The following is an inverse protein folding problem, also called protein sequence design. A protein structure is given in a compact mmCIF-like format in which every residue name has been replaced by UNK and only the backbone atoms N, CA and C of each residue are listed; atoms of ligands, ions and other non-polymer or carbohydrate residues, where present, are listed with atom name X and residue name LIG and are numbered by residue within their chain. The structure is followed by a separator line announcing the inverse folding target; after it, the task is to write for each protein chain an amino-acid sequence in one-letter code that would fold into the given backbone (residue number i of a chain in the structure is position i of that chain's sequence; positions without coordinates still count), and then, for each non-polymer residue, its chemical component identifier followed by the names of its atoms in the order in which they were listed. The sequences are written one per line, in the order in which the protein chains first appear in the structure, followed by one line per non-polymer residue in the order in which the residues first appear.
data_IF_468375023762
#
_entry.id   IF_468375023762
#
_cell.length_a   1.000
_cell.length_b   1.000
_cell.length_c   1.000
_cell.angle_alpha   90.00
_cell.angle_beta   90.00
_cell.angle_gamma   90.00
#
_symmetry.space_group_name_H-M   'P 1'
#
loop_
_entity.id
_entity.type
_entity.pdbx_description
1 polymer ?
#
# COMPACT_ATOMS: atom_id res chain seq x y z
N UNK A 1 -43.75 -70.02 76.86
CA UNK A 1 -43.95 -69.32 75.88
C UNK A 1 -43.62 -67.82 75.74
N UNK A 2 -42.52 -67.52 74.97
CA UNK A 2 -43.01 -65.84 75.51
C UNK A 2 -41.12 -65.52 73.75
N UNK A 3 -42.43 -65.37 73.20
CA UNK A 3 -41.10 -65.06 71.73
C UNK A 3 -40.41 -63.52 72.23
N UNK A 4 -39.41 -63.37 71.79
CA UNK A 4 -38.64 -62.38 71.93
C UNK A 4 -38.33 -62.01 70.20
N UNK A 5 -38.61 -60.83 70.53
CA UNK A 5 -38.16 -59.96 69.08
C UNK A 5 -37.03 -59.19 69.08
N UNK A 6 -35.94 -59.24 68.20
CA UNK A 6 -34.65 -58.84 68.06
C UNK A 6 -35.26 -57.70 66.53
N UNK A 7 -35.20 -56.43 67.39
CA UNK A 7 -34.60 -55.08 66.68
C UNK A 7 -33.66 -55.33 66.19
N UNK A 8 -33.42 -55.21 64.81
CA UNK A 8 -32.20 -54.71 63.70
C UNK A 8 -32.50 -52.99 63.76
N UNK A 9 -31.05 -52.23 63.99
CA UNK A 9 -31.07 -51.08 63.95
C UNK A 9 -30.48 -50.72 62.99
N UNK A 10 -30.42 -50.21 61.54
CA UNK A 10 -29.96 -50.01 60.24
C UNK A 10 -29.37 -48.67 60.81
N UNK A 11 -28.12 -48.70 60.89
CA UNK A 11 -27.40 -47.40 61.09
C UNK A 11 -26.60 -46.91 59.51
N UNK A 12 -27.59 -45.55 58.64
CA UNK A 12 -27.68 -45.09 57.89
C UNK A 12 -26.14 -44.65 57.56
N UNK A 13 -25.39 -44.51 57.06
CA UNK A 13 -24.10 -43.81 57.05
C UNK A 13 -24.08 -42.75 56.01
N UNK A 14 -24.52 -41.64 55.99
CA UNK A 14 -24.78 -40.57 54.77
C UNK A 14 -23.42 -39.99 54.63
N UNK A 15 -23.12 -40.97 53.36
CA UNK A 15 -21.55 -39.87 52.38
C UNK A 15 -21.67 -38.47 51.79
N UNK A 16 -21.83 -37.63 52.41
CA UNK A 16 -21.70 -36.35 51.72
C UNK A 16 -20.36 -36.49 50.43
N UNK A 17 -20.76 -36.29 49.73
CA UNK A 17 -20.34 -36.63 48.46
C UNK A 17 -19.86 -34.23 48.39
N UNK A 18 -19.03 -33.84 48.53
CA UNK A 18 -19.15 -32.11 48.24
C UNK A 18 -18.33 -32.45 46.88
N UNK A 19 -19.29 -32.65 45.60
CA UNK A 19 -18.95 -31.84 44.53
C UNK A 19 -18.70 -30.65 44.66
N UNK A 20 -17.03 -30.48 44.24
CA UNK A 20 -16.41 -29.25 43.95
C UNK A 20 -16.82 -28.83 42.85
N UNK A 21 -17.93 -27.80 42.48
CA UNK A 21 -18.27 -27.19 41.43
C UNK A 21 -17.35 -26.48 41.01
N UNK A 22 -16.22 -26.51 40.11
CA UNK A 22 -15.45 -25.79 39.38
C UNK A 22 -15.79 -24.94 38.64
N UNK A 23 -16.20 -23.72 39.45
CA UNK A 23 -16.42 -22.48 38.91
C UNK A 23 -15.27 -22.36 37.62
N UNK A 24 -15.28 -22.50 36.44
CA UNK A 24 -14.31 -21.89 35.42
C UNK A 24 -14.42 -20.50 35.91
N UNK A 25 -13.32 -19.91 36.28
CA UNK A 25 -12.70 -18.94 36.73
C UNK A 25 -12.58 -17.71 35.61
N UNK A 26 -14.03 -16.87 35.61
CA UNK A 26 -14.38 -15.60 34.34
C UNK A 26 -12.52 -14.97 34.94
N UNK A 27 -11.69 -15.63 33.56
CA UNK A 27 -10.46 -15.08 33.35
C UNK A 27 -11.73 -13.14 33.10
N UNK A 28 -11.11 -12.45 33.82
CA UNK A 28 -11.03 -11.27 33.65
C UNK A 28 -10.50 -10.74 31.96
N UNK A 29 -11.50 -10.69 30.96
CA UNK A 29 -10.51 -10.35 29.23
C UNK A 29 -9.70 -8.89 29.67
N UNK A 30 -8.74 -9.09 28.92
CA UNK A 30 -7.64 -8.01 29.54
C UNK A 30 -7.88 -7.19 28.33
N UNK A 31 -8.27 -5.79 29.31
CA UNK A 31 -8.02 -4.55 28.47
C UNK A 31 -7.59 -4.59 26.97
N UNK A 32 -8.59 -4.63 25.56
CA UNK A 32 -8.03 -4.71 24.42
C UNK A 32 -6.76 -3.81 23.96
N UNK A 33 -6.14 -4.44 22.92
CA UNK A 33 -5.38 -3.30 22.20
C UNK A 33 -5.92 -2.30 21.07
N UNK A 34 -5.35 -0.80 21.27
CA UNK A 34 -6.10 -0.11 20.44
C UNK A 34 -5.50 0.37 19.13
N UNK A 35 -6.12 -0.11 18.33
CA UNK A 35 -5.04 0.59 16.83
C UNK A 35 -6.27 1.76 16.19
N UNK A 36 -5.45 3.30 16.07
CA UNK A 36 -6.09 4.11 15.39
C UNK A 36 -6.16 3.82 13.66
N UNK A 37 -6.92 4.11 12.99
CA UNK A 37 -6.85 4.74 11.68
C UNK A 37 -7.18 5.87 11.65
N UNK A 38 -6.12 6.37 10.74
CA UNK A 38 -6.17 7.94 10.16
C UNK A 38 -6.40 8.01 8.48
N UNK A 39 -7.15 8.22 8.27
CA UNK A 39 -6.95 8.31 6.11
C UNK A 39 -8.58 8.96 5.97
N UNK A 40 -8.98 8.87 4.57
CA UNK A 40 -10.07 9.33 3.94
C UNK A 40 -10.69 7.80 3.85
N UNK A 41 -11.97 8.29 4.33
CA UNK A 41 -13.15 7.27 4.27
C UNK A 41 -13.27 7.45 2.88
N UNK A 42 -13.70 8.14 1.86
CA UNK A 42 -14.35 8.49 0.77
C UNK A 42 -13.49 8.30 -0.27
N UNK A 43 -12.13 8.40 -0.14
CA UNK A 43 -10.86 7.58 -1.43
C UNK A 43 -10.77 6.48 -1.75
N UNK A 44 -10.70 5.56 -2.83
CA UNK A 44 -10.47 4.43 -3.06
C UNK A 44 -8.90 3.78 -2.39
N UNK A 45 -8.09 4.56 -2.24
CA UNK A 45 -6.94 4.09 -1.58
C UNK A 45 -7.60 4.50 0.06
N UNK A 46 -7.68 5.35 0.99
CA UNK A 46 -8.48 5.33 1.92
C UNK A 46 -9.18 4.43 2.83
N UNK A 47 -9.98 3.65 1.65
CA UNK A 47 -10.71 2.81 1.82
C UNK A 47 -10.13 1.53 1.95
N UNK A 48 -8.89 1.08 0.71
CA UNK A 48 -8.34 0.24 0.66
C UNK A 48 -7.67 0.05 1.71
N UNK A 49 -6.79 0.96 2.11
CA UNK A 49 -5.63 0.97 3.85
C UNK A 49 -6.57 0.31 4.99
N UNK A 50 -7.65 1.06 5.21
CA UNK A 50 -8.95 0.56 6.32
C UNK A 50 -9.34 -1.03 6.16
N UNK A 51 -9.91 -0.84 4.92
CA UNK A 51 -10.18 -2.51 4.55
C UNK A 51 -8.83 -3.52 4.73
N UNK A 52 -7.68 -3.61 4.23
CA UNK A 52 -6.11 -3.93 4.78
C UNK A 52 -6.68 -4.13 5.94
N UNK A 53 -6.63 -2.98 6.86
CA UNK A 53 -6.44 -2.91 8.31
C UNK A 53 -7.10 -4.06 9.12
N UNK A 54 -8.61 -4.06 8.95
CA UNK A 54 -9.92 -4.53 9.01
C UNK A 54 -8.97 -5.60 8.86
N UNK A 55 -9.23 -6.70 7.70
CA UNK A 55 -8.93 -7.89 7.60
C UNK A 55 -7.93 -8.17 8.48
N UNK A 56 -6.42 -7.58 8.71
CA UNK A 56 -5.69 -7.91 9.47
C UNK A 56 -5.99 -7.72 11.09
N UNK A 57 -6.71 -7.39 11.61
CA UNK A 57 -7.58 -6.98 13.05
C UNK A 57 -8.46 -8.27 13.01
N UNK A 58 -9.15 -8.90 11.72
CA UNK A 58 -10.08 -9.68 12.11
C UNK A 58 -9.42 -11.05 12.31
N UNK A 59 -8.03 -11.58 11.45
CA UNK A 59 -7.78 -12.61 11.63
C UNK A 59 -6.66 -12.75 12.72
N UNK A 60 -6.19 -11.56 13.42
CA UNK A 60 -4.99 -11.93 14.50
C UNK A 60 -6.66 -11.75 15.48
N UNK A 61 -7.40 -11.37 15.84
CA UNK A 61 -8.35 -11.02 16.58
C UNK A 61 -9.17 -12.97 16.68
N UNK A 62 -9.51 -13.38 15.50
CA UNK A 62 -10.03 -14.65 15.41
C UNK A 62 -8.89 -15.96 15.74
N UNK A 63 -7.44 -15.88 15.74
CA UNK A 63 -6.67 -16.27 16.33
C UNK A 63 -6.41 -16.00 17.74
N UNK A 64 -7.43 -15.55 18.46
CA UNK A 64 -7.32 -15.33 20.21
C UNK A 64 -6.51 -14.29 20.58
N UNK A 65 -6.33 -12.98 19.77
CA UNK A 65 -5.56 -12.01 19.84
C UNK A 65 -4.35 -12.05 20.26
N UNK A 66 -3.61 -10.59 20.66
CA UNK A 66 -2.10 -10.48 20.25
C UNK A 66 -2.06 -10.38 22.10
N UNK A 67 -0.89 -10.28 22.70
CA UNK A 67 0.00 -9.34 23.82
C UNK A 67 -0.70 -10.58 24.74
N UNK A 68 -0.49 -12.05 24.68
CA UNK A 68 -1.09 -12.85 25.61
C UNK A 68 -3.03 -12.77 25.74
N UNK A 69 -3.52 -12.61 24.28
CA UNK A 69 -4.78 -12.65 24.11
C UNK A 69 -5.81 -11.60 24.39
N UNK A 70 -5.38 -10.59 24.30
CA UNK A 70 -6.01 -9.37 24.32
C UNK A 70 -6.94 -9.02 22.72
N UNK A 71 -7.82 -8.97 22.41
CA UNK A 71 -8.61 -8.23 21.64
C UNK A 71 -8.05 -7.35 20.69
N UNK A 72 -8.11 -6.80 19.60
CA UNK A 72 -7.11 -5.68 18.96
C UNK A 72 -8.85 -4.69 18.39
N UNK A 73 -8.81 -3.50 19.02
CA UNK A 73 -9.84 -2.73 18.82
C UNK A 73 -9.61 -1.74 17.99
N UNK A 74 -10.29 -1.59 16.54
CA UNK A 74 -10.20 -0.67 15.55
C UNK A 74 -10.84 0.70 15.82
N UNK A 75 -9.96 1.83 15.99
CA UNK A 75 -10.95 3.57 16.02
C UNK A 75 -10.81 4.12 14.61
N UNK A 76 -11.63 4.82 13.95
CA UNK A 76 -11.25 5.43 13.36
C UNK A 76 -11.75 6.51 13.21
N UNK A 77 -10.36 7.47 12.18
CA UNK A 77 -10.47 9.25 11.93
C UNK A 77 -10.69 9.31 10.77
N UNK A 78 -11.06 10.22 10.47
CA UNK A 78 -11.38 10.21 8.86
C UNK A 78 -10.64 11.56 8.67
N UNK A 79 -10.10 12.01 7.57
CA UNK A 79 -8.90 12.84 7.28
C UNK A 79 -9.73 13.68 6.24
N UNK A 80 -10.80 13.43 5.67
CA UNK A 80 -11.12 14.23 4.72
C UNK A 80 -10.26 14.42 3.31
N UNK A 81 -8.75 13.71 2.96
CA UNK A 81 -7.70 14.33 2.24
C UNK A 81 -7.55 15.84 2.52
N UNK A 82 -8.09 16.28 4.01
CA UNK A 82 -7.59 17.71 4.10
C UNK A 82 -6.69 17.88 5.31
N UNK A 83 -5.74 18.75 5.18
CA UNK A 83 -4.36 18.47 6.33
C UNK A 83 -5.01 19.11 8.09
N UNK A 84 -6.05 20.58 7.86
CA UNK A 84 -6.73 20.48 9.40
C UNK A 84 -7.39 19.58 9.49
N UNK A 85 -8.53 18.95 8.67
CA UNK A 85 -9.02 17.69 9.81
C UNK A 85 -7.91 16.49 9.91
N UNK A 86 -6.99 16.20 9.08
CA UNK A 86 -5.81 15.11 9.76
C UNK A 86 -5.38 15.43 10.71
N UNK A 87 -5.04 17.17 11.22
CA UNK A 87 -4.21 17.48 12.40
C UNK A 87 -5.48 16.46 13.66
N UNK A 88 -6.51 17.26 13.22
CA UNK A 88 -7.75 17.15 14.18
C UNK A 88 -7.67 15.73 14.26
N UNK A 89 -8.08 14.74 13.82
CA UNK A 89 -8.24 13.36 13.29
C UNK A 89 -6.93 12.98 14.29
N UNK A 90 -5.41 12.79 13.87
CA UNK A 90 -4.37 12.60 14.65
C UNK A 90 -4.74 13.08 15.99
N UNK A 91 -4.88 14.34 16.78
CA UNK A 91 -5.05 14.97 18.26
C UNK A 91 -6.12 13.74 18.81
N UNK A 92 -7.28 13.41 17.89
CA UNK A 92 -8.30 12.87 18.75
C UNK A 92 -8.14 11.60 18.83
N UNK A 93 -7.24 10.56 17.78
CA UNK A 93 -7.00 9.26 18.21
C UNK A 93 -5.98 9.30 19.41
N UNK A 94 -4.70 10.32 19.35
CA UNK A 94 -3.90 10.03 20.65
C UNK A 94 -4.52 10.51 22.38
N UNK A 95 -5.62 11.56 22.09
CA UNK A 95 -5.82 12.66 23.20
C UNK A 95 -7.09 11.96 23.82
N UNK A 96 -7.89 11.58 22.68
CA UNK A 96 -9.34 11.19 23.37
C UNK A 96 -9.73 9.27 23.54
N UNK A 97 -8.89 9.01 22.34
CA UNK A 97 -9.09 7.44 21.81
C UNK A 97 -8.00 6.52 22.44
N UNK A 98 -6.81 6.81 22.98
CA UNK A 98 -5.21 6.83 23.86
C UNK A 98 -5.00 5.43 22.96
N UNK A 99 -4.57 5.83 21.35
CA UNK A 99 -4.38 4.32 20.60
C UNK A 99 -2.93 4.09 21.26
N UNK A 100 -2.89 2.78 21.10
CA UNK A 100 -1.52 2.14 21.11
C UNK A 100 -0.29 2.33 19.87
N UNK A 101 -1.70 2.05 18.62
CA UNK A 101 -0.63 2.45 17.81
C UNK A 101 -1.76 2.95 16.49
N UNK A 102 -1.14 3.40 15.23
CA UNK A 102 -1.50 4.33 14.32
C UNK A 102 -1.58 3.75 13.08
N UNK A 103 -2.08 3.26 12.47
CA UNK A 103 -1.89 2.91 11.02
C UNK A 103 -2.73 4.06 9.52
N UNK A 104 -1.79 4.33 9.00
CA UNK A 104 -2.31 5.85 7.82
C UNK A 104 -2.13 5.08 7.19
N UNK A 105 -3.40 5.95 6.31
CA UNK A 105 -3.87 5.94 4.79
C UNK A 105 -4.15 6.93 4.56
N UNK A 106 -2.92 8.06 4.56
CA UNK A 106 -3.19 9.28 4.03
C UNK A 106 -2.50 10.05 3.20
N UNK A 107 -2.95 10.78 2.40
CA UNK A 107 -1.94 11.51 1.44
C UNK A 107 -1.00 11.96 1.94
N UNK A 108 0.27 12.22 1.38
CA UNK A 108 1.35 13.27 1.54
C UNK A 108 1.54 14.40 2.08
N UNK A 109 0.47 15.24 1.73
CA UNK A 109 0.32 16.80 2.49
C UNK A 109 -0.04 16.71 3.78
N UNK A 110 -1.18 15.58 3.90
CA UNK A 110 -2.10 15.70 5.09
C UNK A 110 -1.49 14.65 6.26
N UNK A 111 -0.30 13.96 5.55
CA UNK A 111 0.63 13.04 6.79
C UNK A 111 1.95 13.85 7.18
N UNK A 112 2.41 14.55 6.18
CA UNK A 112 3.28 16.02 6.46
C UNK A 112 2.47 16.66 7.58
N UNK A 113 1.75 17.09 7.71
CA UNK A 113 0.55 17.96 8.61
C UNK A 113 0.24 17.53 10.06
N UNK A 114 0.26 16.50 10.39
CA UNK A 114 0.43 15.96 11.41
C UNK A 114 1.19 15.38 11.73
N UNK A 115 2.49 15.16 11.43
CA UNK A 115 3.81 14.80 11.76
C UNK A 115 4.23 15.54 12.73
N UNK A 116 4.48 16.65 12.77
CA UNK A 116 4.65 17.75 13.93
C UNK A 116 4.40 16.97 14.90
N UNK A 117 2.95 16.87 15.82
CA UNK A 117 2.27 15.79 16.50
C UNK A 117 2.77 14.88 16.81
N UNK A 118 3.57 14.13 16.42
CA UNK A 118 4.20 13.01 16.86
C UNK A 118 5.11 12.72 17.65
N UNK A 119 6.02 13.92 18.25
CA UNK A 119 6.87 14.10 19.08
C UNK A 119 6.70 14.52 20.62
N UNK A 120 5.26 15.41 20.21
CA UNK A 120 4.22 15.05 21.37
C UNK A 120 3.56 13.88 22.20
N UNK A 121 3.06 13.28 21.16
CA UNK A 121 2.62 11.95 21.45
C UNK A 121 3.28 10.47 21.86
N UNK A 122 4.46 10.38 20.54
CA UNK A 122 4.92 9.82 20.85
C UNK A 122 4.46 7.94 20.29
N UNK A 123 3.30 8.13 19.86
CA UNK A 123 2.46 6.80 19.30
C UNK A 123 3.29 6.12 18.15
N UNK A 124 3.53 5.24 17.70
CA UNK A 124 4.02 4.48 17.13
C UNK A 124 2.96 4.52 15.52
N UNK A 125 3.74 4.66 14.94
CA UNK A 125 2.53 4.83 13.32
C UNK A 125 3.08 4.10 12.00
N UNK A 126 2.22 3.86 11.45
CA UNK A 126 3.12 2.91 10.49
C UNK A 126 1.93 3.75 9.45
N UNK A 127 2.64 4.01 8.32
CA UNK A 127 2.21 5.06 7.03
C UNK A 127 2.10 4.20 5.89
N UNK A 128 1.21 3.90 5.11
CA UNK A 128 0.75 3.16 4.16
C UNK A 128 0.82 3.76 2.52
N UNK A 129 0.78 4.98 2.60
CA UNK A 129 0.36 5.41 1.34
C UNK A 129 1.20 6.65 1.19
N UNK A 130 1.53 7.56 1.77
CA UNK A 130 2.49 8.63 2.18
C UNK A 130 3.79 8.39 1.35
N UNK A 131 4.11 8.95 -0.08
CA UNK A 131 5.67 8.39 -1.04
C UNK A 131 6.65 9.53 -0.52
N UNK A 132 6.13 10.67 0.00
CA UNK A 132 7.17 12.03 -0.27
C UNK A 132 8.38 11.77 1.02
N UNK A 133 9.36 11.79 -0.26
CA UNK A 133 10.81 11.65 0.52
C UNK A 133 10.92 12.58 2.09
N UNK A 134 10.67 13.54 1.90
CA UNK A 134 10.59 14.47 3.07
C UNK A 134 9.73 13.95 4.21
N UNK A 135 9.14 12.93 4.39
CA UNK A 135 9.06 12.56 5.66
C UNK A 135 9.87 11.75 6.44
N UNK A 136 10.48 11.07 5.66
CA UNK A 136 11.84 9.88 5.73
C UNK A 136 13.49 11.02 6.27
N UNK A 137 12.88 12.09 5.28
CA UNK A 137 13.85 12.86 6.20
C UNK A 137 14.14 13.63 7.62
N UNK A 138 12.45 13.91 7.87
CA UNK A 138 12.44 14.34 9.18
C UNK A 138 12.93 13.20 10.18
N UNK A 139 12.61 11.24 9.58
CA UNK A 139 12.86 10.88 10.73
C UNK A 139 14.18 10.72 11.03
N UNK A 140 15.55 10.77 9.60
CA UNK A 140 16.93 10.93 9.45
C UNK A 140 17.49 11.84 10.21
N UNK A 141 16.80 13.23 9.92
CA UNK A 141 17.60 14.70 10.70
C UNK A 141 17.06 14.60 11.99
N UNK A 142 15.91 14.01 12.25
CA UNK A 142 15.46 14.43 13.32
C UNK A 142 15.26 13.18 14.51
N UNK A 143 15.92 11.96 14.13
CA UNK A 143 15.47 10.85 15.07
C UNK A 143 14.92 10.34 15.95
N UNK A 144 15.50 11.28 16.96
CA UNK A 144 14.39 11.22 18.20
C UNK A 144 13.35 11.06 18.22
N UNK A 145 12.66 12.49 17.66
CA UNK A 145 11.36 13.27 17.22
C UNK A 145 10.57 12.12 16.57
N UNK A 146 10.77 11.20 15.48
CA UNK A 146 10.28 10.92 14.60
C UNK A 146 10.62 9.46 14.62
N UNK A 147 11.12 8.83 15.38
CA UNK A 147 11.83 7.57 15.18
C UNK A 147 10.54 5.91 15.69
N UNK A 148 9.04 6.96 16.04
CA UNK A 148 7.87 5.93 16.08
C UNK A 148 7.40 6.05 14.87
N UNK A 149 7.94 6.54 13.60
CA UNK A 149 7.07 6.65 12.38
C UNK A 149 7.72 5.94 11.31
N UNK A 150 7.20 4.74 10.78
CA UNK A 150 7.44 4.01 9.93
C UNK A 150 6.35 3.58 8.47
N UNK A 151 7.60 3.59 6.98
CA UNK A 151 6.43 3.90 5.90
C UNK A 151 6.45 2.86 5.11
N UNK A 152 5.58 2.07 4.57
CA UNK A 152 5.35 1.11 4.46
C UNK A 152 5.04 1.07 2.61
N UNK A 153 5.21 2.24 2.23
CA UNK A 153 4.78 2.68 1.01
C UNK A 153 6.48 3.45 0.88
N UNK A 154 7.30 2.91 -0.55
CA UNK A 154 8.15 3.48 -1.61
C UNK A 154 8.48 4.80 -1.22
N UNK A 155 9.54 5.65 -0.92
CA UNK A 155 9.43 6.69 -1.43
C UNK A 155 9.38 6.98 -2.87
N UNK A 156 8.80 8.57 -3.26
CA UNK A 156 8.52 8.88 -4.25
C UNK A 156 10.08 9.60 -5.01
N UNK A 157 11.22 9.04 -4.41
CA UNK A 157 12.36 9.07 -5.12
C UNK A 157 13.19 7.30 -5.30
N UNK A 158 12.47 6.82 -4.43
CA UNK A 158 12.59 4.96 -4.86
C UNK A 158 12.17 4.48 -6.17
N UNK A 159 10.31 4.98 -5.78
CA UNK A 159 9.70 4.80 -7.34
C UNK A 159 10.03 5.20 -8.31
N UNK A 160 10.28 6.06 -8.55
CA UNK A 160 11.41 7.33 -9.95
C UNK A 160 12.86 6.16 -10.10
N UNK A 161 13.50 6.24 -9.17
CA UNK A 161 14.85 5.23 -9.61
C UNK A 161 14.36 4.24 -10.42
N UNK A 162 13.47 3.15 -10.15
CA UNK A 162 12.65 2.01 -10.50
C UNK A 162 12.22 2.16 -12.08
N UNK A 163 11.67 3.40 -12.41
CA UNK A 163 11.22 3.58 -13.55
C UNK A 163 12.09 3.87 -14.46
N UNK A 164 13.54 4.46 -14.26
CA UNK A 164 14.20 5.02 -15.24
C UNK A 164 15.11 3.24 -15.83
N UNK A 165 14.15 2.28 -15.27
CA UNK A 165 14.89 0.87 -16.09
C UNK A 165 13.98 0.62 -16.89
N UNK A 166 12.88 0.60 -16.29
CA UNK A 166 11.70 0.40 -17.23
C UNK A 166 12.01 1.28 -18.33
N UNK A 167 12.17 2.41 -18.64
CA UNK A 167 12.97 3.51 -19.62
C UNK A 167 13.80 3.02 -20.40
N UNK A 168 14.90 2.66 -19.74
CA UNK A 168 15.72 2.22 -21.10
C UNK A 168 15.79 0.61 -21.18
N UNK A 169 15.37 -0.21 -20.34
CA UNK A 169 15.79 -1.73 -21.07
C UNK A 169 14.19 -1.92 -21.85
N UNK A 170 12.56 -1.17 -21.38
CA UNK A 170 11.27 -1.73 -22.05
C UNK A 170 11.37 -0.05 -23.48
N UNK A 171 11.31 0.86 -23.07
CA UNK A 171 10.86 1.88 -24.11
C UNK A 171 11.95 2.32 -24.96
N UNK A 172 13.31 2.21 -24.48
CA UNK A 172 14.36 2.37 -25.61
C UNK A 172 14.64 1.48 -26.32
N UNK A 173 15.19 0.25 -25.45
CA UNK A 173 15.85 -1.04 -26.14
C UNK A 173 14.75 -1.73 -26.84
N UNK A 174 13.68 -2.27 -25.84
CA UNK A 174 12.98 -3.29 -26.92
C UNK A 174 11.72 -2.61 -28.00
N UNK A 175 11.46 -1.64 -27.82
CA UNK A 175 10.30 -0.62 -28.38
C UNK A 175 11.43 0.23 -29.01
N UNK A 176 12.81 0.14 -28.82
CA UNK A 176 13.04 1.52 -30.13
C UNK A 176 13.12 3.10 -30.47
N UNK A 177 12.20 3.23 -28.95
CA UNK A 177 12.02 4.55 -29.32
C UNK A 177 12.77 5.79 -28.73
N UNK A 178 12.36 6.11 -29.57
CA UNK A 178 13.84 7.79 -29.61
C UNK A 178 13.12 9.06 -28.86
N UNK A 179 11.83 8.88 -29.24
CA UNK A 179 11.14 10.76 -29.44
C UNK A 179 9.96 10.27 -28.22
N UNK A 180 9.47 11.59 -27.42
CA UNK A 180 8.62 11.45 -26.69
C UNK A 180 7.65 12.94 -26.50
N UNK A 181 6.21 13.19 -26.48
CA UNK A 181 5.54 13.66 -25.73
C UNK A 181 5.18 14.07 -24.49
N UNK A 182 5.07 14.51 -23.19
CA UNK A 182 4.80 14.56 -21.80
C UNK A 182 3.28 15.30 -22.54
N UNK A 183 2.54 14.69 -21.53
CA UNK A 183 0.79 15.09 -21.56
C UNK A 183 0.88 15.32 -19.94
N UNK A 184 0.96 16.37 -19.76
CA UNK A 184 1.07 16.43 -18.45
C UNK A 184 -0.11 16.99 -17.88
N UNK A 185 -0.95 16.50 -16.32
CA UNK A 185 -1.94 16.91 -15.95
C UNK A 185 -1.65 18.35 -14.84
N UNK A 186 -2.08 19.81 -15.11
CA UNK A 186 -1.69 20.58 -14.39
C UNK A 186 -2.33 20.57 -12.57
N UNK A 187 -1.19 20.02 -12.31
CA UNK A 187 -1.34 19.45 -10.70
C UNK A 187 -0.64 19.56 -9.97
N UNK A 188 0.03 20.43 -8.86
CA UNK A 188 1.58 20.01 -8.15
C UNK A 188 2.24 18.92 -8.37
N UNK A 189 1.47 17.67 -8.33
CA UNK A 189 2.15 15.88 -8.36
C UNK A 189 2.34 16.14 -10.05
N UNK A 190 1.83 16.39 -10.89
CA UNK A 190 2.13 16.79 -11.87
C UNK A 190 3.31 17.28 -12.43
N UNK A 191 3.25 18.51 -11.87
CA UNK A 191 4.37 19.72 -11.82
C UNK A 191 5.58 18.69 -11.36
N UNK A 192 5.79 17.95 -10.17
CA UNK A 192 6.55 17.41 -9.48
C UNK A 192 7.34 15.88 -10.26
N UNK A 193 6.59 15.58 -11.00
CA UNK A 193 6.88 14.25 -11.34
C UNK A 193 7.53 14.62 -13.04
N UNK A 194 6.82 15.40 -13.40
CA UNK A 194 7.26 15.81 -14.69
C UNK A 194 9.24 16.41 -14.97
N UNK A 195 9.32 16.79 -13.81
CA UNK A 195 10.58 17.00 -14.01
C UNK A 195 11.43 15.74 -13.61
N UNK A 196 11.02 14.93 -12.69
CA UNK A 196 11.72 13.55 -12.76
C UNK A 196 11.87 12.93 -13.63
N UNK A 197 10.52 13.16 -14.21
CA UNK A 197 10.43 12.18 -16.16
C UNK A 197 11.49 12.45 -16.67
N UNK A 198 11.38 14.19 -16.90
CA UNK A 198 12.17 14.53 -17.97
C UNK A 198 13.42 14.14 -17.79
N UNK A 199 14.27 14.85 -16.78
CA UNK A 199 15.64 14.08 -16.16
C UNK A 199 15.93 12.54 -16.36
N UNK A 200 15.18 11.93 -15.11
CA UNK A 200 15.62 11.12 -15.20
C UNK A 200 15.64 9.47 -15.70
N UNK A 201 14.30 9.67 -16.49
CA UNK A 201 14.01 8.80 -16.93
C UNK A 201 14.06 8.70 -18.90
N UNK A 202 13.77 10.21 -19.00
CA UNK A 202 14.29 10.14 -20.14
C UNK A 202 15.29 10.61 -21.07
N UNK A 203 16.18 11.53 -20.41
CA UNK A 203 17.52 11.87 -20.80
C UNK A 203 17.88 10.54 -20.37
N UNK A 204 18.03 9.92 -19.04
CA UNK A 204 19.04 8.61 -18.91
C UNK A 204 18.78 7.77 -19.78
N UNK A 205 17.37 7.31 -20.66
CA UNK A 205 17.11 6.18 -21.24
C UNK A 205 17.57 6.79 -23.06
N UNK A 206 18.21 8.11 -22.76
CA UNK A 206 18.09 8.86 -24.36
C UNK A 206 17.23 9.33 -25.30
N UNK A 207 16.25 9.09 -24.95
CA UNK A 207 15.21 9.53 -25.24
C UNK A 207 14.80 11.17 -25.54
N UNK A 208 14.35 11.86 -26.30
CA UNK A 208 14.50 13.12 -26.94
C UNK A 208 12.58 13.19 -26.61
N UNK A 209 12.39 14.61 -25.75
CA UNK A 209 11.49 15.09 -25.60
C UNK A 209 11.45 15.95 -26.59
N UNK A 210 10.41 16.00 -27.51
CA UNK A 210 9.84 17.22 -28.38
C UNK A 210 8.63 17.89 -28.39
N UNK A 211 8.07 17.78 -27.58
CA UNK A 211 6.96 18.67 -26.90
C UNK A 211 6.74 18.29 -25.34
N UNK A 212 5.99 19.58 -24.28
CA UNK A 212 5.56 19.29 -23.01
C UNK A 212 4.68 19.73 -23.20
N UNK A 213 2.99 19.14 -22.87
CA UNK A 213 1.86 19.45 -23.37
C UNK A 213 1.11 19.69 -21.64
N UNK A 214 0.90 20.65 -20.90
CA UNK A 214 0.04 20.81 -20.00
C UNK A 214 -1.11 21.09 -20.27
N UNK A 215 -2.17 20.26 -19.32
CA UNK A 215 -3.73 20.22 -19.64
C UNK A 215 -4.55 20.16 -18.33
N UNK A 216 -5.44 20.93 -18.33
CA UNK A 216 -6.22 21.60 -16.84
C UNK A 216 -6.83 20.57 -16.28
N UNK A 217 -6.79 20.21 -15.41
CA UNK A 217 -8.04 19.09 -14.06
C UNK A 217 -9.43 18.98 -15.34
N UNK A 218 -9.91 19.95 -15.66
CA UNK A 218 -11.35 20.38 -16.21
C UNK A 218 -11.46 20.14 -17.42
N UNK A 219 -10.54 19.71 -18.32
CA UNK A 219 -10.26 19.21 -19.99
C UNK A 219 -11.43 18.39 -20.26
N UNK A 220 -12.36 18.39 -20.79
CA UNK A 220 -13.27 17.77 -21.01
C UNK A 220 -13.43 16.64 -22.55
N UNK A 221 -12.35 17.03 -23.79
CA UNK A 221 -12.14 17.24 -24.98
C UNK A 221 -10.48 17.30 -24.98
N UNK A 222 -10.25 16.68 -25.38
CA UNK A 222 -8.61 15.80 -25.94
C UNK A 222 -8.15 15.78 -26.74
N UNK A 223 -9.66 15.80 -28.10
CA UNK A 223 -8.89 15.80 -29.28
C UNK A 223 -7.84 16.82 -29.89
N UNK A 224 -8.31 18.10 -29.09
CA UNK A 224 -6.69 19.03 -29.57
C UNK A 224 -5.80 18.91 -29.36
N UNK A 225 -5.68 18.05 -28.36
CA UNK A 225 -4.04 17.82 -27.58
C UNK A 225 -3.72 16.46 -28.26
N UNK A 226 -4.29 15.57 -28.76
CA UNK A 226 -3.67 14.37 -29.93
C UNK A 226 -3.91 15.03 -31.01
N UNK A 227 -4.13 15.78 -31.48
CA UNK A 227 -4.28 16.03 -32.64
C UNK A 227 -2.53 16.85 -32.87
N UNK A 228 -2.44 17.65 -31.96
CA UNK A 228 -1.16 18.42 -32.09
C UNK A 228 -0.13 17.11 -31.76
N UNK A 229 -0.33 16.47 -30.94
CA UNK A 229 1.25 15.26 -30.30
C UNK A 229 1.05 14.44 -31.76
N UNK A 230 -0.50 14.50 -32.48
CA UNK A 230 -0.14 13.53 -34.17
C UNK A 230 0.62 14.24 -35.04
N UNK A 231 0.79 15.68 -35.04
CA UNK A 231 1.82 16.83 -36.18
C UNK A 231 3.37 16.49 -35.34
N UNK A 232 3.03 16.49 -33.98
CA UNK A 232 4.45 16.15 -33.33
C UNK A 232 5.20 14.91 -33.82
N UNK A 233 4.63 14.06 -34.27
CA UNK A 233 5.25 12.82 -34.61
C UNK A 233 6.09 12.29 -33.73
N UNK A 234 5.90 11.97 -31.98
CA UNK A 234 6.81 10.99 -31.02
C UNK A 234 6.58 10.16 -31.29
N UNK A 235 7.43 9.02 -31.22
CA UNK A 235 7.59 7.50 -31.26
C UNK A 235 6.32 7.35 -29.58
N UNK A 236 6.15 7.98 -29.11
CA UNK A 236 5.17 7.76 -27.84
C UNK A 236 4.42 8.96 -27.02
N UNK A 237 3.52 9.04 -26.42
CA UNK A 237 2.81 9.55 -25.31
C UNK A 237 3.35 8.81 -24.12
N UNK A 238 3.89 10.11 -23.07
CA UNK A 238 4.06 9.74 -21.77
C UNK A 238 3.33 10.88 -20.92
N UNK A 239 1.78 10.17 -20.57
CA UNK A 239 1.20 10.21 -19.85
C UNK A 239 1.21 10.33 -18.42
N UNK A 240 1.15 12.01 -17.84
CA UNK A 240 1.37 11.80 -16.00
C UNK A 240 -0.46 12.75 -15.87
N UNK A 241 -0.66 11.54 -15.04
CA UNK A 241 -2.50 11.97 -14.76
C UNK A 241 -2.67 11.10 -13.46
N UNK A 242 -2.96 11.87 -12.23
CA UNK A 242 -3.73 12.10 -11.06
C UNK A 242 -4.85 11.87 -10.66
N UNK A 243 -5.78 13.09 -11.49
CA UNK A 243 -6.98 13.31 -10.67
C UNK A 243 -7.98 12.96 -12.24
N UNK A 244 -7.73 13.38 -13.22
CA UNK A 244 -8.19 13.45 -14.88
C UNK A 244 -7.73 11.90 -15.40
N UNK A 245 -7.62 11.21 -14.94
CA UNK A 245 -6.73 9.85 -15.38
C UNK A 245 -7.69 9.04 -16.62
N UNK A 246 -9.36 8.84 -16.04
CA UNK A 246 -10.24 8.27 -17.14
C UNK A 246 -10.49 9.07 -18.68
N UNK A 247 -10.95 9.98 -18.77
CA UNK A 247 -11.05 10.94 -19.61
C UNK A 247 -10.21 11.27 -20.65
N UNK A 248 -8.87 11.73 -20.54
CA UNK A 248 -7.83 11.22 -21.51
C UNK A 248 -7.78 9.96 -22.00
N UNK A 249 -7.65 8.78 -21.23
CA UNK A 249 -7.57 7.14 -21.69
C UNK A 249 -8.35 7.28 -22.89
N UNK A 250 -10.25 7.58 -22.45
CA UNK A 250 -10.91 7.02 -23.11
C UNK A 250 -10.91 7.46 -24.64
N UNK A 251 -10.64 9.03 -24.41
CA UNK A 251 -10.70 9.41 -26.07
C UNK A 251 -9.08 8.92 -26.61
N UNK A 252 -8.26 8.84 -26.02
CA UNK A 252 -7.26 8.21 -26.87
C UNK A 252 -7.67 6.82 -27.78
N UNK A 253 -8.46 5.95 -26.68
CA UNK A 253 -8.70 4.24 -27.52
C UNK A 253 -9.99 4.92 -28.35
N UNK A 254 -10.95 6.01 -27.91
CA UNK A 254 -11.91 6.12 -28.88
C UNK A 254 -11.65 6.60 -30.65
N UNK A 255 -10.69 7.87 -30.10
CA UNK A 255 -9.96 8.42 -31.41
C UNK A 255 -8.94 7.85 -31.91
N UNK A 256 -8.46 6.24 -31.73
CA UNK A 256 -7.44 5.90 -32.37
C UNK A 256 -6.51 6.26 -32.72
N UNK A 257 -5.61 7.10 -31.44
CA UNK A 257 -4.35 7.94 -31.92
C UNK A 257 -3.45 6.84 -32.22
N UNK A 258 -2.82 7.44 -33.67
CA UNK A 258 -1.59 6.67 -33.81
C UNK A 258 -0.27 6.64 -33.45
N UNK A 259 -0.05 6.72 -32.07
CA UNK A 259 0.71 6.70 -31.07
C UNK A 259 0.48 6.05 -30.28
N UNK A 260 1.93 5.51 -29.53
CA UNK A 260 1.61 4.67 -28.38
C UNK A 260 1.50 5.43 -27.06
N UNK A 261 0.91 4.72 -26.05
CA UNK A 261 0.95 5.85 -24.59
C UNK A 261 1.38 4.68 -23.53
N UNK A 262 2.23 5.32 -22.96
CA UNK A 262 2.47 4.96 -21.62
C UNK A 262 2.82 6.12 -20.17
N UNK A 263 3.08 5.63 -19.21
CA UNK A 263 3.49 6.28 -18.01
C UNK A 263 2.44 6.45 -16.86
N UNK A 264 2.10 7.41 -16.18
CA UNK A 264 1.68 6.87 -14.51
C UNK A 264 -0.39 8.15 -15.16
N UNK A 265 -1.25 6.61 -14.77
CA UNK A 265 -2.82 6.92 -14.81
C UNK A 265 -2.58 6.39 -13.48
N UNK A 266 -3.08 7.25 -12.17
CA UNK A 266 -3.76 6.71 -10.98
C UNK A 266 -4.86 6.43 -10.99
N UNK A 267 -5.68 6.47 -11.76
CA UNK A 267 -7.11 5.22 -12.19
C UNK A 267 -6.50 4.31 -12.46
N UNK A 268 -5.28 4.07 -13.36
CA UNK A 268 -5.18 2.61 -13.92
C UNK A 268 -4.84 1.37 -12.79
N UNK A 269 -4.76 1.42 -11.90
CA UNK A 269 -4.23 0.40 -11.33
C UNK A 269 -5.01 0.05 -10.36
N UNK A 270 -6.71 0.97 -10.02
CA UNK A 270 -8.01 0.12 -9.83
C UNK A 270 -8.68 -0.95 -10.99
N UNK A 271 -9.05 -1.89 -10.27
CA UNK A 271 -10.19 -2.84 -11.41
C UNK A 271 -11.40 -2.37 -11.88
N UNK A 272 -11.76 -1.32 -11.48
CA UNK A 272 -12.94 0.11 -12.15
C UNK A 272 -12.32 0.48 -13.72
N UNK A 273 -10.84 0.58 -13.60
CA UNK A 273 -10.99 1.52 -14.69
C UNK A 273 -11.60 1.47 -16.12
N UNK A 274 -11.27 0.33 -16.39
CA UNK A 274 -11.95 -0.78 -17.15
C UNK A 274 -13.39 -0.64 -17.60
N UNK A 275 -14.14 -0.44 -16.52
CA UNK A 275 -15.74 0.12 -16.60
C UNK A 275 -15.81 1.83 -16.52
N UNK A 276 -14.80 2.44 -15.62
CA UNK A 276 -14.97 3.93 -15.71
C UNK A 276 -14.34 4.35 -17.07
N UNK A 277 -13.82 3.44 -17.53
CA UNK A 277 -13.18 4.15 -19.12
C UNK A 277 -14.45 3.48 -20.40
N UNK A 278 -15.52 2.90 -19.93
CA UNK A 278 -16.86 2.43 -21.05
C UNK A 278 -16.17 1.26 -21.77
N UNK A 279 -14.73 0.47 -21.06
CA UNK A 279 -14.20 -0.65 -21.84
C UNK A 279 -13.27 0.08 -22.99
N UNK A 280 -12.98 1.45 -22.78
CA UNK A 280 -11.85 1.77 -23.50
C UNK A 280 -10.23 2.13 -22.51
N UNK A 281 -9.79 1.49 -22.23
CA UNK A 281 -8.56 1.37 -21.37
C UNK A 281 -7.56 0.70 -21.91
N UNK A 282 -7.58 -0.28 -23.04
CA UNK A 282 -6.45 -0.84 -23.66
C UNK A 282 -5.31 0.21 -24.50
N UNK A 283 -4.53 -0.54 -23.74
CA UNK A 283 -3.25 0.10 -24.03
C UNK A 283 -2.19 1.11 -23.18
N UNK A 284 -3.25 1.39 -21.83
CA UNK A 284 -2.60 2.63 -21.31
C UNK A 284 -1.79 1.21 -20.23
N UNK A 285 -0.76 1.96 -19.72
CA UNK A 285 0.43 1.03 -18.94
C UNK A 285 0.47 2.51 -17.87
N UNK A 286 0.72 1.70 -16.43
CA UNK A 286 1.10 2.77 -15.49
C UNK A 286 2.07 1.91 -14.11
N UNK A 287 2.34 2.65 -13.76
CA UNK A 287 3.05 1.96 -12.61
C UNK A 287 2.77 1.82 -11.36
N UNK A 288 2.71 0.92 -10.50
CA UNK A 288 2.54 0.47 -8.64
C UNK A 288 3.70 0.25 -8.33
N UNK A 289 3.75 0.17 -6.67
CA UNK A 289 4.00 -0.50 -6.08
C UNK A 289 3.93 -2.21 -5.38
N UNK A 290 4.37 -3.00 -5.79
CA UNK A 290 3.74 -4.47 -5.52
C UNK A 290 3.23 -4.65 -3.97
N UNK A 291 2.45 -5.75 -3.78
CA UNK A 291 1.11 -6.40 -4.58
C UNK A 291 0.35 -5.62 -5.38
N UNK A 292 0.09 -5.60 -6.66
CA UNK A 292 -1.09 -4.69 -7.55
C UNK A 292 -1.62 -5.84 -8.55
N UNK A 293 -2.76 -4.89 -8.73
CA UNK A 293 -3.64 -5.69 -10.29
C UNK A 293 -2.34 -5.99 -11.00
N UNK A 294 -3.03 -6.97 -11.93
CA UNK A 294 -2.14 -7.81 -12.90
C UNK A 294 -1.29 -8.44 -12.48
N UNK A 295 -0.71 -8.74 -11.28
CA UNK A 295 0.79 -9.46 -10.75
C UNK A 295 -0.20 -11.09 -10.46
N UNK A 296 1.01 -11.88 -10.57
CA UNK A 296 0.81 -13.05 -9.95
C UNK A 296 0.55 -13.12 -8.54
N UNK A 297 -0.32 -13.32 -7.75
CA UNK A 297 0.26 -13.40 -6.09
C UNK A 297 0.59 -14.73 -5.71
N UNK A 298 1.04 -14.71 -4.61
CA UNK A 298 1.91 -15.80 -3.46
C UNK A 298 0.16 -15.94 -3.05
N UNK A 299 0.42 -17.19 -2.12
CA UNK A 299 -1.30 -17.73 -1.99
C UNK A 299 -1.55 -17.00 -0.50
N UNK A 300 -0.63 -16.22 0.46
CA UNK A 300 -0.92 -15.38 1.08
C UNK A 300 -1.76 -14.43 0.92
N UNK A 301 -1.18 -13.46 -0.08
CA UNK A 301 -2.02 -12.24 -0.91
C UNK A 301 -3.24 -12.42 -1.85
N UNK A 302 -3.44 -14.19 -2.02
CA UNK A 302 -4.21 -14.25 -2.53
C UNK A 302 -5.71 -14.50 -1.83
N UNK A 303 -4.97 -15.61 -1.01
CA UNK A 303 -6.27 -15.38 0.34
C UNK A 303 -6.41 -14.22 1.03
N UNK A 304 -6.01 -12.76 1.63
CA UNK A 304 -5.96 -11.74 1.30
C UNK A 304 -7.28 -11.49 0.04
N UNK A 305 -6.82 -11.13 -0.87
CA UNK A 305 -7.77 -11.04 -1.93
C UNK A 305 -9.28 -11.44 -2.31
N UNK A 306 -8.92 -12.52 -1.88
CA UNK A 306 -10.26 -13.60 -2.19
C UNK A 306 -10.94 -12.63 -0.95
N UNK A 307 -10.78 -12.65 0.85
CA UNK A 307 -11.21 -13.03 1.57
C UNK A 307 -11.62 -10.88 1.36
N UNK A 308 -10.96 -9.84 0.83
CA UNK A 308 -11.37 -8.02 0.64
C UNK A 308 -12.37 -8.42 -0.79
N UNK A 309 -12.51 -9.27 -1.33
CA UNK A 309 -13.51 -8.95 -2.04
C UNK A 309 -14.92 -10.00 -1.69
N UNK A 310 -14.77 -11.10 -0.87
CA UNK A 310 -15.79 -11.75 0.23
C UNK A 310 -16.68 -10.32 0.42
N UNK A 311 -15.93 -9.40 1.64
CA UNK A 311 -16.50 -8.95 2.18
C UNK A 311 -16.91 -7.88 1.68
N UNK A 312 -15.88 -6.96 0.81
CA UNK A 312 -16.39 -5.54 0.09
C UNK A 312 -16.73 -5.30 -1.14
N UNK A 313 -17.92 -5.24 -1.53
CA UNK A 313 -18.87 -5.36 -2.64
C UNK A 313 -18.59 -4.01 -3.47
N UNK A 314 -18.21 -2.98 -2.73
CA UNK A 314 -18.38 -1.76 -3.30
C UNK A 314 -16.78 -1.02 -3.63
N UNK A 315 -16.90 -0.09 -4.03
CA UNK A 315 -15.62 0.72 -4.55
C UNK A 315 -14.52 0.71 -3.47
N UNK A 316 -12.98 0.67 -3.96
CA UNK A 316 -12.90 -0.49 -4.81
C UNK A 316 -12.79 -1.60 -4.49
N UNK A 317 -13.37 -2.58 -5.20
CA UNK A 317 -14.09 -4.27 -5.35
C UNK A 317 -12.32 -4.99 -5.60
N UNK A 318 -10.87 -4.62 -5.51
CA UNK A 318 -9.21 -5.20 -5.50
C UNK A 318 -8.83 -3.84 -4.77
N UNK A 319 -8.33 -4.32 -3.88
CA UNK A 319 -7.67 -3.81 -2.92
C UNK A 319 -6.43 -3.32 -4.01
N UNK A 320 -6.18 -1.76 -3.81
CA UNK A 320 -4.92 -0.70 -3.80
C UNK A 320 -3.80 -1.39 -2.67
N UNK A 321 -2.50 -0.78 -3.73
CA UNK A 321 -1.36 -1.28 -3.30
C UNK A 321 -1.35 -0.98 -1.50
N UNK A 322 -1.69 0.21 -1.15
CA UNK A 322 -2.14 0.61 0.55
C UNK A 322 -2.95 -0.24 0.98
N UNK A 323 -3.93 -0.69 0.50
CA UNK A 323 -4.53 -1.62 1.44
C UNK A 323 -3.54 -2.87 1.49
N UNK A 324 -3.17 -3.38 0.79
CA UNK A 324 -1.69 -4.77 1.03
C UNK A 324 -0.74 -4.08 2.09
N UNK A 325 -0.19 -2.77 1.49
CA UNK A 325 0.34 -2.34 2.48
C UNK A 325 -0.22 -2.34 4.52
N UNK A 326 -1.09 -1.62 3.89
CA UNK A 326 -1.93 -1.73 5.39
C UNK A 326 -2.25 -3.64 6.19
N UNK A 327 -2.14 -4.42 5.37
CA UNK A 327 -2.61 -6.03 6.05
C UNK A 327 -1.52 -6.16 6.26
N UNK A 328 0.15 -6.22 5.66
CA UNK A 328 0.86 -6.71 5.66
C UNK A 328 1.71 -5.97 7.13
N UNK A 329 1.49 -4.37 7.10
CA UNK A 329 1.97 -3.57 7.97
C UNK A 329 1.31 -4.07 9.38
N UNK A 330 0.21 -3.84 9.49
CA UNK A 330 -0.59 -4.58 10.46
C UNK A 330 0.36 -6.18 11.37
N UNK A 331 0.52 -7.01 10.63
CA UNK A 331 1.40 -7.98 11.13
C UNK A 331 2.96 -8.10 11.69
N UNK A 332 3.60 -6.91 10.35
CA UNK A 332 4.61 -6.25 10.98
C UNK A 332 4.74 -5.43 12.55
N UNK A 333 4.09 -4.73 12.68
CA UNK A 333 3.80 -4.06 13.75
C UNK A 333 3.38 -4.87 14.74
N UNK A 334 2.52 -5.81 14.67
CA UNK A 334 1.97 -6.46 15.79
C UNK A 334 2.96 -7.74 16.08
N UNK A 335 3.73 -8.17 15.10
CA UNK A 335 5.03 -8.97 15.20
C UNK A 335 5.71 -8.49 16.32
N UNK A 336 5.91 -7.04 16.01
CA UNK A 336 7.28 -6.33 16.89
C UNK A 336 6.65 -6.21 17.75
N UNK A 337 5.32 -5.82 18.26
CA UNK A 337 4.98 -5.60 19.43
C UNK A 337 4.76 -6.98 20.59
N UNK A 338 4.67 -7.80 20.22
CA UNK A 338 5.15 -8.92 21.02
C UNK A 338 5.95 -9.18 21.22
N UNK A 339 7.46 -9.26 20.47
CA UNK A 339 8.84 -9.43 20.73
C UNK A 339 8.99 -8.30 21.72
N UNK A 340 8.44 -6.80 21.60
CA UNK A 340 9.06 -5.76 22.67
C UNK A 340 7.81 -5.95 24.05
N UNK A 341 7.31 -7.02 24.11
CA UNK A 341 5.78 -6.31 24.93
C UNK A 341 4.71 -5.91 24.74
N UNK A 342 4.75 -4.88 24.07
CA UNK A 342 3.76 -4.25 23.52
C UNK A 342 3.75 -3.11 22.78
N UNK A 343 3.35 -1.86 22.21
CA UNK A 343 3.54 -1.08 21.88
C UNK A 343 4.25 0.46 22.27
N UNK A 344 4.18 0.11 24.15
CA UNK A 344 5.22 0.55 24.67
C UNK A 344 5.66 0.46 25.68
N UNK A 345 7.20 0.28 25.74
CA UNK A 345 7.84 0.89 25.58
C UNK A 345 8.37 1.17 24.47
N UNK A 346 8.42 2.58 23.84
CA UNK A 346 8.28 3.00 22.10
C UNK A 346 9.53 2.53 21.57
N UNK A 347 10.95 2.89 22.25
CA UNK A 347 12.32 2.19 21.75
C UNK A 347 12.24 0.39 21.71
N UNK A 348 11.81 -0.06 22.77
CA UNK A 348 11.53 -1.48 22.39
C UNK A 348 10.89 -1.75 21.22
N UNK A 349 9.81 -1.18 21.23
CA UNK A 349 8.85 -1.45 19.64
C UNK A 349 9.52 -0.98 18.50
N UNK A 350 10.40 0.43 18.48
CA UNK A 350 10.97 0.34 17.26
C UNK A 350 12.51 -0.21 17.02
N UNK A 351 12.95 -0.81 17.91
CA UNK A 351 13.90 -1.75 17.77
C UNK A 351 13.63 -2.97 17.24
N UNK A 352 11.94 -3.52 17.28
CA UNK A 352 11.69 -4.63 16.96
C UNK A 352 11.20 -4.29 15.65
N UNK A 353 10.54 -3.28 15.42
CA UNK A 353 10.01 -3.26 14.01
C UNK A 353 10.99 -2.71 12.87
N UNK A 354 12.64 -2.28 13.50
CA UNK A 354 13.84 -2.16 12.27
C UNK A 354 13.82 -3.73 12.57
N UNK A 355 13.58 -4.39 12.90
CA UNK A 355 14.41 -5.75 12.96
C UNK A 355 13.43 -7.24 11.86
N UNK A 356 11.85 -6.04 11.96
CA UNK A 356 11.09 -7.03 11.03
C UNK A 356 11.39 -7.52 9.64
N UNK A 357 11.05 -8.73 9.10
CA UNK A 357 11.67 -8.81 7.91
C UNK A 357 10.46 -10.11 7.65
N UNK A 358 8.96 -9.68 7.26
CA UNK A 358 8.05 -10.35 6.32
C UNK A 358 8.31 -10.67 5.35
N UNK A 359 8.48 -12.32 4.81
CA UNK A 359 8.79 -12.94 3.67
C UNK A 359 7.84 -13.94 3.34
N UNK A 360 7.36 -13.55 2.09
CA UNK A 360 6.16 -13.74 1.28
C UNK A 360 7.10 -14.70 0.17
N UNK A 361 6.56 -16.24 0.07
CA UNK A 361 7.04 -17.08 -0.85
C UNK A 361 5.82 -17.83 -1.84
N UNK A 362 6.04 -17.80 -3.05
CA UNK A 362 5.47 -18.49 -4.37
C UNK A 362 6.97 -19.84 -4.83
N UNK A 363 5.52 -20.76 -5.03
CA UNK A 363 6.34 -21.76 -5.78
C UNK A 363 7.99 -22.14 -4.93
N UNK A 364 8.07 -21.74 -3.64
CA UNK A 364 8.83 -22.01 -2.71
C UNK A 364 10.35 -21.24 -2.91
N UNK A 365 9.54 -19.97 -3.91
CA UNK A 365 11.04 -18.91 -3.83
C UNK A 365 10.36 -17.88 -3.09
N UNK A 366 11.27 -16.98 -3.04
CA UNK A 366 11.28 -15.92 -2.09
C UNK A 366 10.38 -14.58 -3.18
N UNK A 367 9.13 -14.67 -2.99
CA UNK A 367 8.64 -13.93 -3.89
C UNK A 367 8.01 -12.26 -3.21
N UNK A 368 7.85 -11.68 -2.18
CA UNK A 368 7.69 -10.40 -1.47
C UNK A 368 8.40 -10.44 -0.44
N UNK A 369 9.11 -9.21 0.27
CA UNK A 369 9.62 -9.22 1.62
C UNK A 369 9.63 -7.42 2.08
N UNK A 370 9.10 -7.96 3.32
CA UNK A 370 9.04 -6.26 3.74
C UNK A 370 9.67 -6.09 4.81
N UNK A 371 11.02 -5.43 5.15
CA UNK A 371 11.51 -4.96 5.57
C UNK A 371 12.04 -3.64 5.74
N UNK A 372 12.69 -3.19 6.30
CA UNK A 372 12.58 -1.98 6.57
C UNK A 372 14.39 -1.18 6.73
N UNK A 373 14.43 -0.01 6.23
CA UNK A 373 16.22 0.49 6.71
C UNK A 373 16.23 1.03 8.03
N UNK A 374 17.71 0.55 8.41
CA UNK A 374 17.81 1.26 9.82
C UNK A 374 18.61 2.69 9.69
N UNK A 375 18.34 3.05 11.02
CA UNK A 375 19.10 3.93 10.76
C UNK A 375 20.21 4.12 10.41
N UNK A 376 20.81 5.16 9.85
CA UNK A 376 22.66 4.49 9.08
C UNK A 376 22.93 3.85 8.12
N UNK A 377 22.04 3.27 7.93
CA UNK A 377 21.67 2.25 6.56
C UNK A 377 21.64 2.54 5.30
N UNK A 378 23.12 2.27 4.58
CA UNK A 378 22.89 3.49 3.19
C UNK A 378 22.48 2.57 2.26
N UNK A 379 21.74 2.79 1.33
CA UNK A 379 21.40 2.18 0.28
C UNK A 379 22.55 2.40 -0.97
N UNK A 380 23.06 1.17 -1.06
CA UNK A 380 24.22 0.74 -2.06
C UNK A 380 24.54 1.74 -3.25
N UNK A 381 23.19 2.13 -4.30
CA UNK A 381 23.38 2.45 -5.41
C UNK A 381 23.49 3.94 -5.16
N UNK A 382 22.67 4.17 -4.04
CA UNK A 382 22.45 6.23 -4.43
C UNK A 382 23.11 6.97 -3.37
N UNK A 383 24.06 5.97 -2.25
CA UNK A 383 24.32 6.57 -1.20
C UNK A 383 23.66 7.14 0.08
N UNK A 384 22.44 7.44 -0.08
CA UNK A 384 21.50 8.01 0.69
C UNK A 384 21.05 7.37 2.13
N UNK A 385 20.70 6.82 3.21
CA UNK A 385 19.78 6.31 3.85
C UNK A 385 18.26 6.75 3.65
N UNK A 386 17.80 6.02 3.98
CA UNK A 386 16.25 5.70 4.32
C UNK A 386 15.63 5.25 5.74
N UNK A 387 15.81 5.76 6.59
CA UNK A 387 15.48 5.48 8.07
C UNK A 387 13.30 5.23 7.88
N UNK A 388 13.45 3.54 8.32
CA UNK A 388 12.25 3.29 8.76
C UNK A 388 11.61 3.35 7.10
N UNK A 389 12.08 3.58 6.26
CA UNK A 389 10.98 3.22 4.65
C UNK A 389 10.92 1.75 4.45
N UNK A 390 10.23 1.11 4.12
CA UNK A 390 10.06 -0.20 3.62
C UNK A 390 11.42 -0.31 2.56
N UNK A 391 12.61 -1.45 2.40
CA UNK A 391 13.34 -1.46 1.39
C UNK A 391 12.80 -1.44 0.68
N UNK A 392 13.59 -1.24 -0.56
CA UNK A 392 13.12 -1.55 -1.96
C UNK A 392 14.34 -1.99 -2.93
N UNK A 393 13.81 -2.78 -3.52
CA UNK A 393 14.79 -3.21 -4.61
C UNK A 393 14.98 -2.10 -5.63
N UNK A 394 16.14 -1.24 -5.53
CA UNK A 394 16.01 -0.39 -6.55
C UNK A 394 17.09 -0.92 -7.32
N UNK A 395 17.18 -0.42 -8.51
CA UNK A 395 18.14 -0.59 -9.87
C UNK A 395 19.72 -0.60 -9.71
N UNK A 396 20.15 -1.94 -10.37
CA UNK A 396 20.38 -3.23 -10.69
C UNK A 396 19.10 -3.91 -9.82
N UNK A 397 17.92 -4.86 -9.92
CA UNK A 397 17.31 -5.26 -8.85
C UNK A 397 18.24 -6.70 -8.12
N UNK A 398 18.66 -6.38 -6.71
CA UNK A 398 19.35 -7.55 -6.44
C UNK A 398 18.38 -9.08 -6.10
N UNK A 399 17.55 -8.56 -6.05
CA UNK A 399 16.47 -9.94 -6.42
C UNK A 399 15.92 -10.84 -5.12
N UNK A 400 16.83 -9.92 -4.00
CA UNK A 400 16.67 -10.48 -2.38
C UNK A 400 15.29 -10.52 -2.42
N UNK A 401 14.21 -9.86 -2.75
CA UNK A 401 12.63 -10.28 -2.62
C UNK A 401 12.00 -8.70 -2.05
N UNK A 402 12.87 -8.06 -1.73
CA UNK A 402 12.61 -6.58 -1.63
C UNK A 402 11.50 -5.83 -2.93
N UNK A 403 10.13 -4.92 -2.91
CA UNK A 403 9.63 -5.21 -3.76
C UNK A 403 10.23 -3.83 -4.48
N UNK A 404 10.19 -4.41 -5.83
CA UNK A 404 10.39 -3.20 -6.99
C UNK A 404 9.16 -2.53 -7.74
N UNK A 405 9.37 -1.45 -8.18
CA UNK A 405 8.42 -0.82 -9.05
C UNK A 405 7.58 -1.59 -10.27
N UNK A 406 6.22 -1.67 -10.20
CA UNK A 406 5.82 -2.75 -10.94
C UNK A 406 4.99 -1.99 -12.17
N UNK A 407 5.12 -2.15 -13.60
CA UNK A 407 4.81 -1.83 -14.34
C UNK A 407 3.72 -2.89 -15.10
N UNK A 408 2.02 -2.50 -15.07
CA UNK A 408 1.09 -2.77 -15.34
C UNK A 408 0.61 -2.08 -17.10
N UNK A 409 0.07 -3.26 -17.41
CA UNK A 409 -0.66 -2.83 -18.82
C UNK A 409 -1.86 -3.56 -19.03
N UNK A 410 -3.31 -2.71 -19.44
CA UNK A 410 -4.36 -2.82 -19.83
C UNK A 410 -3.92 -3.17 -21.13
N UNK A 411 -4.63 -4.54 -21.91
CA UNK A 411 -5.28 -4.71 -23.14
C UNK A 411 -6.34 -4.55 -23.45
N UNK A 412 -6.30 -4.24 -24.66
CA UNK A 412 -7.83 -4.20 -25.65
C UNK A 412 -9.18 -4.76 -25.50
N UNK A 413 -8.46 -6.08 -24.55
CA UNK A 413 -9.60 -7.35 -24.39
C UNK A 413 -10.03 -6.98 -23.08
N UNK A 414 -9.61 -5.79 -22.09
CA UNK A 414 -9.71 -5.73 -20.84
C UNK A 414 -8.86 -6.69 -20.03
N UNK A 415 -8.11 -6.95 -20.05
CA UNK A 415 -7.22 -8.06 -19.10
C UNK A 415 -6.13 -6.79 -18.91
N UNK A 416 -5.79 -7.35 -17.89
CA UNK A 416 -4.86 -6.58 -16.34
C UNK A 416 -3.51 -7.18 -16.50
N UNK A 417 -2.08 -7.32 -17.26
CA UNK A 417 -0.84 -8.12 -16.41
C UNK A 417 0.31 -6.99 -16.34
N UNK A 418 1.24 -7.38 -15.58
CA UNK A 418 2.77 -7.27 -14.92
C UNK A 418 3.25 -7.42 -16.20
N UNK A 419 4.32 -6.44 -16.76
CA UNK A 419 4.30 -6.53 -18.26
C UNK A 419 6.30 -5.85 -17.44
N UNK A 420 6.63 -5.72 -16.33
CA UNK A 420 7.88 -5.36 -15.85
C UNK A 420 7.90 -4.97 -14.32
N UNK A 421 9.08 -5.36 -14.09
CA UNK A 421 10.09 -5.88 -14.54
C UNK A 421 10.22 -7.73 -14.68
N UNK A 422 10.95 -8.18 -15.12
CA UNK A 422 10.85 -9.63 -15.61
C UNK A 422 10.68 -10.34 -15.23
N UNK A 423 11.05 -10.39 -13.56
CA UNK A 423 10.88 -11.05 -12.26
C UNK A 423 9.22 -11.53 -11.89
N UNK A 424 8.29 -10.69 -12.13
CA UNK A 424 6.50 -10.48 -11.96
C UNK A 424 6.24 -10.26 -13.24
N UNK A 425 6.60 -10.18 -14.39
CA UNK A 425 6.17 -10.33 -15.79
C UNK A 425 5.19 -11.35 -16.20
N UNK A 426 4.46 -11.26 -16.23
CA UNK A 426 3.09 -12.09 -16.76
C UNK A 426 2.55 -12.16 -17.77
N UNK A 427 3.20 -11.00 -18.72
CA UNK A 427 2.04 -10.64 -19.99
C UNK A 427 3.34 -9.56 -20.75
N UNK A 428 3.28 -9.20 -22.02
CA UNK A 428 4.45 -8.63 -22.71
C UNK A 428 3.86 -7.04 -22.43
N UNK A 429 4.69 -6.25 -22.69
CA UNK A 429 4.67 -5.00 -22.89
C UNK A 429 4.53 -4.56 -24.79
N UNK A 430 3.21 -4.29 -25.09
CA UNK A 430 2.66 -4.32 -26.17
C UNK A 430 1.73 -3.02 -26.81
N UNK A 431 1.66 -2.67 -28.27
CA UNK A 431 1.05 -1.24 -28.44
C UNK A 431 -0.51 -1.73 -28.99
N UNK A 432 -1.41 -0.88 -29.13
CA UNK A 432 -2.76 -0.67 -29.52
C UNK A 432 -2.46 -1.65 -30.86
N UNK A 433 -3.66 -2.38 -31.10
CA UNK A 433 -3.47 -3.14 -32.60
C UNK A 433 -4.10 -1.97 -33.60
N UNK A 434 -4.52 -0.89 -33.53
CA UNK A 434 -4.84 0.09 -34.52
C UNK A 434 -3.82 1.01 -34.78
N UNK A 435 -2.14 1.02 -34.09
CA UNK A 435 -1.05 1.54 -34.35
C UNK A 435 -0.63 0.70 -35.38
N UNK A 436 -0.06 0.48 -36.70
CA UNK A 436 0.52 0.29 -37.57
C UNK A 436 2.04 0.05 -37.73
N UNK A 437 2.94 -0.54 -37.20
CA UNK A 437 4.41 -0.52 -37.39
C UNK A 437 5.14 0.67 -38.22
#
# INVERSE_FOLDING_TARGET
MKKSLIIWTLTAASVFLLSAVINPAFSASKPPVVIGFIGSFNSDSGKSTLRGAEIAIEELNAKGGILGGRQIKLVKADTAEDVTEGIKAYEYLNEQEKVDFIISGSIDDVSLGWMPRMAEYRTPTLDTWTSAISAIEKVRDEYEKYKMYFMNCPTDYALGTQYVDFGKDVLAKKMNWKTAVIMQEDTAYGAGTYEFIKGDILDTAGINMLDHIVYDVNTVDFSPIYNKIIQTKPDFIYLISSVKCVVPTSQYVKLQVPIPITGINVAAVGKEFWKDTGGMGGGMSTLMPPPTLGMDMDPRTEAFIKKYQAEYKDRPVFPHFNGFNAYYGIYNAVSAAERAGGFKPLDAWVKEMENEDLKLYKDGQLWLRYAYWKPGEVEPRTGMTFPHNVKFDITPPLNDGHPSLIVIQWYTDGTVKCVYPPKYANGEFTIPPWIKK
#
